data_IF_419604386145
#
_entry.id   IF_419604386145
#
_cell.length_a   1.000
_cell.length_b   1.000
_cell.length_c   1.000
_cell.angle_alpha   90.00
_cell.angle_beta   90.00
_cell.angle_gamma   90.00
#
_symmetry.space_group_name_H-M   'P 1'
#
loop_
_entity.id
_entity.type
_entity.pdbx_description
1 polymer ?
#
# COMPACT_ATOMS: atom_id res chain seq x y z
N UNK A 1 -23.06 -65.54 4.19
CA UNK A 1 -23.94 -64.80 4.35
C UNK A 1 -23.42 -64.02 5.40
N UNK A 2 -23.12 -62.83 5.69
CA UNK A 2 -22.66 -61.80 6.70
C UNK A 2 -22.62 -60.23 6.05
N UNK A 3 -23.85 -60.32 6.59
CA UNK A 3 -24.09 -58.73 6.49
C UNK A 3 -23.61 -57.83 7.37
N UNK A 4 -22.02 -56.76 7.53
CA UNK A 4 -21.89 -56.19 8.00
C UNK A 4 -22.43 -54.19 8.30
N UNK A 5 -23.32 -53.74 8.96
CA UNK A 5 -24.00 -52.60 9.01
C UNK A 5 -22.60 -51.60 9.30
N UNK A 6 -22.38 -50.64 9.09
CA UNK A 6 -22.07 -49.61 9.17
C UNK A 6 -22.72 -48.66 9.57
N UNK A 7 -22.63 -48.12 11.06
CA UNK A 7 -23.08 -46.34 11.03
C UNK A 7 -22.97 -45.63 10.32
N UNK A 8 -23.80 -44.87 9.90
CA UNK A 8 -23.04 -43.51 9.91
C UNK A 8 -23.32 -42.31 10.74
N UNK A 9 -22.22 -41.98 10.90
CA UNK A 9 -22.16 -40.92 12.21
C UNK A 9 -22.26 -39.45 11.47
N UNK A 10 -23.37 -38.97 11.74
CA UNK A 10 -23.51 -37.73 11.10
C UNK A 10 -22.94 -37.10 12.11
N UNK A 11 -22.06 -36.10 11.82
CA UNK A 11 -21.44 -34.96 12.59
C UNK A 11 -22.23 -33.81 11.88
N UNK A 12 -22.97 -33.33 12.91
CA UNK A 12 -23.66 -32.29 13.11
C UNK A 12 -22.37 -30.99 13.98
N UNK A 13 -21.42 -30.27 12.94
CA UNK A 13 -21.08 -29.20 14.20
C UNK A 13 -21.76 -27.93 13.33
N UNK A 14 -22.67 -27.08 14.07
CA UNK A 14 -23.33 -25.94 14.62
C UNK A 14 -22.04 -24.62 14.06
N UNK A 15 -23.38 -23.98 13.04
CA UNK A 15 -21.74 -22.43 12.69
C UNK A 15 -22.34 -21.76 13.77
N UNK A 16 -21.21 -21.43 14.40
CA UNK A 16 -21.77 -20.11 15.34
C UNK A 16 -21.51 -19.08 14.35
N UNK A 17 -22.65 -18.33 13.91
CA UNK A 17 -22.99 -17.13 13.60
C UNK A 17 -23.51 -16.67 14.49
N UNK A 18 -22.72 -15.63 15.24
CA UNK A 18 -23.58 -14.18 16.60
C UNK A 18 -22.36 -13.62 17.31
N UNK A 19 -21.73 -12.88 16.00
CA UNK A 19 -20.65 -11.95 16.98
C UNK A 19 -22.03 -10.96 17.04
N UNK A 20 -22.44 -11.13 18.33
CA UNK A 20 -23.32 -9.99 18.73
C UNK A 20 -21.83 -8.69 19.35
N UNK A 21 -22.76 -7.41 18.52
CA UNK A 21 -21.75 -6.01 19.08
C UNK A 21 -21.88 -6.16 20.62
N UNK A 22 -20.53 -6.04 20.39
CA UNK A 22 -19.68 -6.19 21.85
C UNK A 22 -20.36 -4.16 22.31
N UNK A 23 -20.81 -4.57 23.55
CA UNK A 23 -22.03 -3.30 23.97
C UNK A 23 -20.67 -2.41 25.13
N UNK A 24 -20.28 -1.32 24.57
CA UNK A 24 -19.38 -0.52 25.46
C UNK A 24 -20.01 0.35 26.94
N UNK A 25 -19.26 0.56 27.90
CA UNK A 25 -19.25 1.21 29.24
C UNK A 25 -18.50 2.63 29.02
N UNK A 26 -19.29 3.59 28.93
CA UNK A 26 -18.67 4.58 28.78
C UNK A 26 -17.43 4.93 30.02
N UNK A 27 -18.08 4.44 31.33
CA UNK A 27 -17.31 4.43 32.34
C UNK A 27 -15.81 3.33 32.61
N UNK A 28 -15.56 2.70 31.63
CA UNK A 28 -14.53 1.71 31.14
C UNK A 28 -13.46 2.72 30.95
N UNK A 29 -12.42 2.11 31.25
CA UNK A 29 -11.19 2.93 31.01
C UNK A 29 -11.02 2.76 29.70
N UNK A 30 -11.39 2.01 29.04
CA UNK A 30 -11.58 1.91 27.20
C UNK A 30 -12.09 3.45 27.22
N UNK A 31 -13.27 3.34 27.47
CA UNK A 31 -14.41 4.35 26.59
C UNK A 31 -13.54 5.69 27.13
N UNK A 32 -13.10 5.85 28.68
CA UNK A 32 -12.87 7.12 29.00
C UNK A 32 -11.32 7.31 28.05
N UNK A 33 -10.78 6.79 27.58
CA UNK A 33 -9.14 7.01 26.83
C UNK A 33 -9.98 6.96 25.41
N UNK A 34 -10.51 6.43 24.36
CA UNK A 34 -11.39 6.72 23.48
C UNK A 34 -12.23 8.13 23.29
N UNK A 35 -13.04 8.33 24.67
CA UNK A 35 -13.16 9.77 24.69
C UNK A 35 -12.32 10.67 24.73
N UNK A 36 -11.42 10.69 25.76
CA UNK A 36 -10.04 11.47 25.37
C UNK A 36 -9.09 11.51 24.70
N UNK A 37 -9.12 10.81 23.50
CA UNK A 37 -8.77 10.97 21.96
C UNK A 37 -9.81 11.53 21.22
N UNK A 38 -10.88 11.46 21.29
CA UNK A 38 -12.25 11.85 20.70
C UNK A 38 -12.37 13.10 21.10
N UNK A 39 -11.67 13.90 21.90
CA UNK A 39 -11.68 15.91 22.01
C UNK A 39 -11.25 16.38 20.86
N UNK A 40 -12.68 16.51 20.25
CA UNK A 40 -11.98 17.09 19.39
C UNK A 40 -11.81 18.53 19.41
N UNK A 41 -10.58 19.33 18.43
CA UNK A 41 -10.52 20.79 17.81
C UNK A 41 -11.42 21.15 17.65
N UNK A 42 -11.61 22.36 18.33
CA UNK A 42 -12.96 22.84 17.59
C UNK A 42 -12.62 24.54 17.04
N UNK A 43 -12.97 24.43 15.83
CA UNK A 43 -12.23 25.10 14.20
C UNK A 43 -13.24 24.76 13.43
N UNK A 44 -14.55 25.72 13.60
CA UNK A 44 -15.34 26.69 12.54
C UNK A 44 -15.49 25.82 11.65
N UNK A 45 -15.13 25.08 10.66
CA UNK A 45 -15.50 24.23 9.51
C UNK A 45 -16.18 22.82 9.75
N UNK A 46 -17.37 23.01 10.60
CA UNK A 46 -17.49 21.59 10.91
C UNK A 46 -18.12 20.81 9.61
N UNK A 47 -17.47 19.69 8.91
CA UNK A 47 -18.31 18.70 8.00
C UNK A 47 -19.00 17.84 8.91
N UNK A 48 -20.09 17.65 8.98
CA UNK A 48 -20.24 16.65 9.78
C UNK A 48 -20.49 14.74 9.35
N UNK A 49 -19.35 14.59 9.54
CA UNK A 49 -19.06 13.35 9.38
C UNK A 49 -19.60 12.00 10.14
N UNK A 50 -20.62 12.61 10.83
CA UNK A 50 -21.40 11.35 11.53
C UNK A 50 -22.14 10.56 10.88
N UNK A 51 -22.38 10.52 9.52
CA UNK A 51 -22.79 9.66 8.51
C UNK A 51 -22.15 8.48 8.25
N UNK A 52 -20.64 8.49 8.90
CA UNK A 52 -19.46 7.46 8.57
C UNK A 52 -19.63 6.68 9.81
N UNK A 53 -20.23 6.87 11.39
CA UNK A 53 -20.66 5.81 12.27
C UNK A 53 -21.60 4.61 11.57
N UNK A 54 -21.74 4.56 10.81
CA UNK A 54 -22.93 3.62 9.94
C UNK A 54 -22.02 2.51 9.17
N UNK A 55 -20.60 2.93 8.60
CA UNK A 55 -19.96 2.21 7.44
C UNK A 55 -18.64 2.20 8.31
N UNK A 56 -17.95 0.61 7.77
CA UNK A 56 -16.60 0.17 8.03
C UNK A 56 -15.87 0.60 6.73
N UNK A 57 -14.38 1.12 7.25
CA UNK A 57 -13.21 1.11 5.92
C UNK A 57 -13.00 -0.32 5.52
N UNK A 58 -12.90 -0.57 4.21
CA UNK A 58 -12.50 -1.85 3.91
C UNK A 58 -11.47 -1.58 2.72
N UNK A 59 -10.28 -2.08 2.69
CA UNK A 59 -9.35 -2.18 1.72
C UNK A 59 -9.65 -2.88 0.57
N UNK A 60 -9.27 -2.07 -0.87
CA UNK A 60 -9.67 -2.64 -1.98
C UNK A 60 -8.57 -3.73 -2.41
N UNK A 61 -7.61 -2.39 -3.19
CA UNK A 61 -6.86 -2.61 -3.77
C UNK A 61 -5.25 -1.47 -3.24
N UNK A 62 -4.29 -2.17 -4.10
CA UNK A 62 -2.93 -1.39 -3.58
C UNK A 62 -2.36 -0.94 -5.25
N UNK A 63 -2.16 -0.06 -5.13
CA UNK A 63 -1.05 0.68 -7.06
C UNK A 63 -0.19 1.27 -6.38
N UNK A 64 0.57 0.95 -7.79
CA UNK A 64 2.37 1.75 -7.80
C UNK A 64 2.09 2.43 -8.68
N UNK A 65 2.32 3.82 -8.33
CA UNK A 65 2.72 4.71 -9.41
C UNK A 65 4.21 5.48 -9.52
N UNK A 66 4.50 5.54 -10.75
CA UNK A 66 5.96 6.23 -11.14
C UNK A 66 5.45 7.75 -10.77
N UNK A 67 6.05 8.16 -10.46
CA UNK A 67 5.99 9.52 -9.99
C UNK A 67 7.44 10.41 -10.67
N UNK A 68 7.32 11.44 -11.81
CA UNK A 68 8.93 11.90 -12.47
C UNK A 68 9.11 13.27 -11.08
N UNK A 69 10.04 13.20 -10.37
CA UNK A 69 10.25 14.52 -10.01
C UNK A 69 10.75 15.43 -10.73
N UNK A 70 9.99 16.92 -10.40
CA UNK A 70 10.21 18.13 -11.27
C UNK A 70 11.12 18.68 -11.05
N UNK A 71 12.58 18.33 -9.94
CA UNK A 71 13.85 18.69 -9.45
C UNK A 71 14.65 18.13 -10.52
N UNK A 72 14.29 17.36 -11.54
CA UNK A 72 15.41 17.29 -12.43
C UNK A 72 16.60 18.33 -13.65
N UNK A 73 17.00 19.01 -12.93
CA UNK A 73 18.34 20.08 -13.10
C UNK A 73 18.59 21.23 -11.80
N UNK A 74 18.90 20.86 -10.67
CA UNK A 74 19.22 21.26 -9.92
C UNK A 74 20.59 20.39 -9.38
N UNK A 75 21.68 21.32 -9.45
CA UNK A 75 23.30 20.58 -9.16
C UNK A 75 22.88 20.84 -7.51
N UNK A 76 22.95 19.38 -7.53
CA UNK A 76 22.99 19.23 -5.69
C UNK A 76 24.10 18.39 -5.74
N UNK A 77 24.98 18.25 -5.08
CA UNK A 77 26.39 17.52 -5.51
C UNK A 77 25.81 15.50 -4.61
N UNK A 78 24.71 15.50 -4.54
CA UNK A 78 24.05 13.96 -5.03
C UNK A 78 23.74 13.31 -5.66
N UNK A 79 24.37 12.82 -6.47
CA UNK A 79 24.75 12.47 -8.09
C UNK A 79 24.08 11.26 -7.64
N UNK A 80 23.16 10.76 -7.45
CA UNK A 80 22.66 9.48 -7.55
C UNK A 80 21.21 9.44 -6.81
N UNK A 81 20.27 10.41 -7.18
CA UNK A 81 18.94 10.52 -7.22
C UNK A 81 18.30 10.18 -8.67
N UNK A 82 17.92 8.98 -8.84
CA UNK A 82 16.47 8.01 -9.94
C UNK A 82 15.60 9.58 -9.96
N UNK A 83 15.18 10.42 -10.93
CA UNK A 83 13.90 11.10 -11.18
C UNK A 83 12.99 10.78 -10.77
N UNK A 84 13.05 8.96 -10.58
CA UNK A 84 11.43 8.53 -10.79
C UNK A 84 11.57 8.14 -9.45
N UNK A 85 10.44 8.08 -8.77
CA UNK A 85 10.00 7.77 -7.51
C UNK A 85 8.79 6.86 -7.81
N UNK A 86 8.47 5.63 -6.71
CA UNK A 86 7.15 4.95 -7.19
C UNK A 86 6.61 5.43 -5.85
N UNK A 87 5.31 6.14 -6.03
CA UNK A 87 4.18 6.48 -4.93
C UNK A 87 3.44 5.58 -4.79
N UNK A 88 3.12 5.08 -3.86
CA UNK A 88 2.48 3.90 -3.46
C UNK A 88 1.01 4.46 -2.74
N UNK A 89 -0.16 4.18 -3.81
CA UNK A 89 -1.66 4.31 -3.15
C UNK A 89 -2.54 3.26 -3.21
N UNK A 90 -3.52 3.44 -2.04
CA UNK A 90 -4.48 2.12 -1.88
C UNK A 90 -5.84 2.90 -2.47
N UNK A 91 -6.52 1.73 -2.91
CA UNK A 91 -8.44 2.05 -3.30
C UNK A 91 -8.66 1.40 -2.03
N UNK A 92 -9.64 2.48 -0.87
CA UNK A 92 -10.64 1.63 -0.23
C UNK A 92 -11.98 2.10 -0.42
N UNK A 93 -13.02 1.39 0.23
CA UNK A 93 -14.09 1.70 0.13
C UNK A 93 -15.21 1.67 1.78
N UNK A 94 -16.29 2.35 1.42
CA UNK A 94 -16.91 2.61 3.10
C UNK A 94 -17.92 1.94 2.73
N UNK A 95 -17.75 0.84 3.55
CA UNK A 95 -19.00 -0.46 3.83
C UNK A 95 -19.89 0.29 4.63
N UNK A 96 -21.71 -0.04 4.65
CA UNK A 96 -22.25 -0.24 5.55
C UNK A 96 -21.66 -1.38 6.32
N UNK A 97 -22.07 -1.59 7.89
CA UNK A 97 -21.48 -1.92 8.73
C UNK A 97 -21.73 -3.76 9.07
N UNK A 98 -22.86 -3.72 8.05
CA UNK A 98 -23.73 -4.55 8.17
C UNK A 98 -23.37 -5.47 7.22
N UNK A 99 -22.85 -4.94 6.37
CA UNK A 99 -23.09 -5.79 5.00
C UNK A 99 -21.27 -6.04 4.26
N UNK A 100 -20.27 -5.07 5.20
CA UNK A 100 -19.02 -5.02 5.28
C UNK A 100 -18.45 -6.75 4.77
N UNK A 101 -18.85 -7.97 5.26
CA UNK A 101 -18.19 -9.24 5.29
C UNK A 101 -18.85 -9.40 3.76
N UNK A 102 -19.75 -9.12 2.77
CA UNK A 102 -19.94 -9.31 1.81
C UNK A 102 -19.81 -8.36 0.74
N UNK A 103 -20.63 -8.63 -0.36
CA UNK A 103 -20.26 -7.60 -1.41
C UNK A 103 -21.11 -5.94 -0.78
N UNK A 104 -19.45 -5.69 -1.11
CA UNK A 104 -19.52 -3.67 -0.47
C UNK A 104 -19.83 -2.99 -1.68
N UNK A 105 -20.63 -2.55 -2.21
CA UNK A 105 -21.16 -1.58 -2.86
C UNK A 105 -21.09 -0.27 -2.40
N UNK A 106 -20.53 0.42 -1.94
CA UNK A 106 -19.97 1.79 -1.42
C UNK A 106 -19.12 2.67 -1.59
N UNK A 107 -19.23 4.01 -1.57
CA UNK A 107 -18.31 4.81 -2.35
C UNK A 107 -17.09 4.89 -1.94
N UNK A 108 -16.02 5.10 -3.11
CA UNK A 108 -14.70 4.67 -3.73
C UNK A 108 -13.65 6.13 -3.51
N UNK A 109 -12.49 5.74 -2.64
CA UNK A 109 -11.79 6.20 -1.74
C UNK A 109 -10.33 5.90 -3.08
N UNK A 110 -9.42 6.86 -2.69
CA UNK A 110 -7.82 6.67 -2.64
C UNK A 110 -6.98 7.52 -1.83
N UNK A 111 -6.14 7.12 -1.05
CA UNK A 111 -5.11 7.35 -0.22
C UNK A 111 -4.08 7.09 -0.47
N UNK A 112 -2.54 7.92 0.06
CA UNK A 112 -1.61 7.48 -0.20
C UNK A 112 -1.50 6.55 0.69
N UNK A 113 -0.19 5.04 0.38
CA UNK A 113 -0.22 4.21 0.97
C UNK A 113 0.15 3.62 2.52
N UNK A 114 1.47 5.29 2.77
CA UNK A 114 1.51 5.18 4.07
C UNK A 114 0.44 5.54 4.62
N UNK A 115 0.18 6.58 4.59
CA UNK A 115 -1.02 7.22 5.15
C UNK A 115 -2.30 6.32 5.67
N UNK A 116 -2.60 5.48 4.37
CA UNK A 116 -3.95 4.45 4.65
C UNK A 116 -2.86 3.53 5.97
N UNK A 117 -1.86 2.96 5.79
CA UNK A 117 -1.02 1.64 6.53
C UNK A 117 -1.10 2.09 8.13
N UNK A 118 -0.68 3.52 7.77
CA UNK A 118 -0.54 4.47 9.50
C UNK A 118 -1.91 4.39 10.10
N UNK A 119 -2.87 4.84 9.76
CA UNK A 119 -4.01 4.65 9.88
C UNK A 119 -4.69 2.92 10.14
N UNK A 120 -4.84 2.63 9.81
CA UNK A 120 -5.20 0.85 9.86
C UNK A 120 -4.34 0.53 10.69
N UNK A 121 -3.23 0.61 10.96
CA UNK A 121 -2.64 0.01 12.13
C UNK A 121 -3.15 0.42 13.57
N UNK A 122 -3.07 2.00 13.37
CA UNK A 122 -3.68 2.80 14.47
C UNK A 122 -4.98 2.07 15.02
N UNK A 123 -5.59 1.86 14.30
CA UNK A 123 -6.81 1.81 14.35
C UNK A 123 -7.04 0.57 14.84
N UNK A 124 -6.50 -0.54 13.93
CA UNK A 124 -6.06 -2.44 14.74
C UNK A 124 -5.67 -2.34 16.07
N UNK A 125 -4.36 -1.59 16.31
CA UNK A 125 -3.86 -1.49 17.93
C UNK A 125 -5.56 -0.93 18.68
N UNK A 126 -5.92 -0.30 18.04
CA UNK A 126 -6.71 0.61 18.97
C UNK A 126 -7.91 -0.68 19.57
N UNK A 127 -8.63 -1.41 18.39
CA UNK A 127 -9.40 -2.07 18.53
C UNK A 127 -8.76 -3.25 19.41
N UNK A 128 -7.52 -3.87 19.08
CA UNK A 128 -7.27 -4.64 20.10
C UNK A 128 -7.26 -4.40 21.17
N UNK A 129 -6.56 -3.27 22.00
CA UNK A 129 -6.50 -2.75 23.44
C UNK A 129 -7.78 -2.34 23.94
N UNK A 130 -8.83 -2.26 23.31
CA UNK A 130 -10.46 -2.16 23.39
C UNK A 130 -11.09 -3.70 23.92
N UNK A 131 -10.90 -5.03 22.74
CA UNK A 131 -11.08 -6.10 23.12
C UNK A 131 -10.05 -6.67 24.21
N UNK A 132 -9.05 -6.01 24.53
CA UNK A 132 -7.96 -6.69 25.75
C UNK A 132 -9.05 -6.24 27.30
N UNK A 133 -9.44 -4.97 27.25
CA UNK A 133 -10.03 -4.18 28.49
C UNK A 133 -10.77 -5.01 28.21
N UNK A 134 -11.83 -5.25 27.40
CA UNK A 134 -13.49 -6.04 27.66
C UNK A 134 -13.25 -7.14 28.22
N UNK A 135 -12.13 -7.88 27.94
CA UNK A 135 -11.60 -9.32 28.14
C UNK A 135 -10.76 -9.40 29.90
N UNK A 136 -10.70 -7.82 30.29
CA UNK A 136 -10.42 -7.93 30.95
C UNK A 136 -11.13 -7.36 32.80
N UNK A 137 -12.36 -7.02 32.13
CA UNK A 137 -13.96 -6.52 32.74
C UNK A 137 -14.33 -7.82 32.74
N UNK A 138 -14.50 -8.34 31.94
CA UNK A 138 -15.19 -9.56 32.02
C UNK A 138 -14.51 -10.97 32.60
N UNK A 139 -13.21 -10.80 33.10
CA UNK A 139 -12.61 -12.03 33.91
C UNK A 139 -12.85 -11.76 35.09
N UNK A 140 -13.73 -13.05 35.45
CA UNK A 140 -13.93 -13.43 37.09
C UNK A 140 -12.52 -13.37 37.71
N UNK A 141 -11.62 -12.80 37.36
CA UNK A 141 -10.38 -12.84 38.31
C UNK A 141 -10.34 -12.43 39.63
N UNK A 142 -11.52 -11.71 39.66
CA UNK A 142 -11.76 -11.64 41.95
C UNK A 142 -11.63 -12.67 42.87
N UNK A 143 -10.98 -13.53 42.82
CA UNK A 143 -10.74 -14.62 44.05
C UNK A 143 -9.68 -14.61 44.33
N UNK A 144 -9.14 -14.05 45.50
CA UNK A 144 -8.03 -13.88 46.43
C UNK A 144 -7.29 -14.98 46.39
N UNK A 145 -7.36 -16.59 46.13
CA UNK A 145 -6.71 -17.55 46.18
C UNK A 145 -6.00 -17.92 44.37
N UNK A 146 -6.01 -17.22 43.59
CA UNK A 146 -5.26 -16.68 42.50
C UNK A 146 -4.87 -15.82 41.85
N UNK A 147 -3.46 -15.72 41.02
CA UNK A 147 -2.33 -15.27 40.94
C UNK A 147 -2.81 -14.32 39.63
N UNK A 148 -3.54 -12.73 40.00
CA UNK A 148 -4.10 -12.53 38.98
C UNK A 148 -3.74 -12.18 37.54
N UNK A 149 -2.47 -12.47 37.14
CA UNK A 149 -1.24 -12.33 36.44
C UNK A 149 -1.88 -13.87 35.29
N UNK A 150 -1.76 -15.16 35.84
CA UNK A 150 -1.85 -16.58 35.65
C UNK A 150 -3.51 -15.95 34.77
N UNK A 151 -4.66 -15.63 36.07
CA UNK A 151 -6.12 -15.68 35.51
C UNK A 151 -6.49 -14.68 34.44
N UNK A 152 -5.43 -13.76 34.52
CA UNK A 152 -5.79 -12.80 33.06
C UNK A 152 -5.52 -13.48 31.76
N UNK A 153 -4.23 -13.68 32.12
CA UNK A 153 -3.22 -14.28 30.69
C UNK A 153 -3.99 -15.62 30.42
N UNK A 154 -5.03 -16.56 31.06
CA UNK A 154 -5.79 -17.54 31.17
C UNK A 154 -6.99 -16.92 30.16
N UNK A 155 -7.98 -16.19 30.61
CA UNK A 155 -8.78 -15.02 29.87
C UNK A 155 -8.26 -14.92 28.73
N UNK A 156 -7.24 -14.20 28.43
CA UNK A 156 -6.91 -13.94 26.92
C UNK A 156 -6.23 -15.13 26.05
N UNK A 157 -6.10 -16.26 26.35
CA UNK A 157 -5.61 -17.44 26.29
C UNK A 157 -7.04 -18.18 25.64
N UNK A 158 -8.00 -17.94 26.32
CA UNK A 158 -9.49 -18.77 26.54
C UNK A 158 -10.24 -17.47 25.40
N UNK A 159 -9.99 -16.03 24.98
CA UNK A 159 -10.36 -15.68 24.32
C UNK A 159 -10.23 -15.59 22.79
N UNK A 160 -8.74 -16.69 22.67
CA UNK A 160 -7.87 -16.33 21.54
C UNK A 160 -7.40 -15.05 21.22
N UNK A 161 -6.77 -13.82 21.84
CA UNK A 161 -6.35 -12.51 21.56
C UNK A 161 -5.22 -12.87 22.90
N UNK A 162 -3.83 -12.40 22.06
CA UNK A 162 -2.43 -12.04 22.28
C UNK A 162 -2.93 -10.34 23.57
N UNK A 163 -3.51 -10.40 24.12
CA UNK A 163 -3.20 -9.11 25.23
C UNK A 163 -1.70 -8.80 25.92
N UNK A 164 -0.72 -9.25 25.40
CA UNK A 164 0.49 -9.47 26.66
C UNK A 164 0.54 -8.21 26.98
N UNK A 165 1.03 -7.29 28.30
CA UNK A 165 1.26 -6.68 28.60
C UNK A 165 3.31 -7.00 28.58
N UNK A 166 3.85 -6.89 27.27
CA UNK A 166 5.31 -6.39 26.87
C UNK A 166 5.62 -5.52 27.78
N UNK A 167 5.40 -5.30 29.14
CA UNK A 167 6.02 -4.26 29.87
C UNK A 167 7.15 -4.56 30.56
N UNK A 168 8.23 -5.52 29.72
CA UNK A 168 9.75 -5.94 30.19
C UNK A 168 10.39 -4.78 29.19
N UNK A 169 10.70 -4.04 29.85
CA UNK A 169 11.10 -2.46 29.53
C UNK A 169 12.72 -2.96 28.76
N UNK A 170 12.91 -4.33 28.09
CA UNK A 170 14.64 -4.06 27.51
C UNK A 170 13.84 -4.88 25.97
N UNK A 171 13.92 -4.33 24.91
CA UNK A 171 14.37 -3.70 23.87
C UNK A 171 13.54 -4.59 22.74
N UNK A 172 11.87 -4.57 22.80
CA UNK A 172 11.93 -4.37 21.67
C UNK A 172 11.70 -3.42 20.99
N UNK A 173 12.14 -2.94 19.60
CA UNK A 173 12.25 -1.87 18.75
C UNK A 173 10.92 -2.53 18.16
N UNK A 174 9.68 -1.54 18.90
CA UNK A 174 8.55 -1.19 17.78
C UNK A 174 9.06 -1.00 16.19
N UNK A 175 9.03 -2.24 15.77
CA UNK A 175 8.81 -2.68 14.37
C UNK A 175 8.16 -1.14 14.26
N UNK A 176 8.84 -0.15 13.58
CA UNK A 176 7.94 1.23 13.29
C UNK A 176 7.46 0.88 11.72
N UNK A 177 6.79 0.22 11.63
CA UNK A 177 5.72 -0.21 10.62
C UNK A 177 5.59 1.25 9.64
N UNK A 178 5.25 2.07 10.33
CA UNK A 178 5.08 3.23 9.91
C UNK A 178 6.61 3.98 9.04
N UNK A 179 7.89 3.81 9.59
CA UNK A 179 9.10 3.95 9.23
C UNK A 179 9.76 3.13 7.84
N UNK A 180 9.43 1.93 8.52
CA UNK A 180 9.64 0.98 7.01
C UNK A 180 8.44 0.43 5.61
N UNK A 181 7.70 0.82 6.16
CA UNK A 181 6.70 1.68 4.89
C UNK A 181 7.05 2.93 4.22
N UNK A 182 7.87 3.66 4.89
CA UNK A 182 8.65 4.76 3.94
C UNK A 182 9.66 4.33 3.40
N UNK A 183 10.12 4.94 2.03
CA UNK A 183 11.19 4.63 1.12
C UNK A 183 12.56 4.88 2.07
N UNK A 184 13.12 4.10 2.89
CA UNK A 184 14.15 4.00 3.89
C UNK A 184 15.33 3.79 3.56
N UNK A 185 16.62 4.11 3.75
CA UNK A 185 18.00 3.77 4.35
C UNK A 185 17.85 3.36 5.02
N UNK A 186 18.32 1.80 5.34
CA UNK A 186 18.97 0.64 6.18
C UNK A 186 20.07 0.95 6.73
N UNK A 187 20.33 1.52 7.98
CA UNK A 187 21.54 2.08 8.25
C UNK A 187 22.33 3.14 8.06
N UNK A 188 23.08 3.55 8.94
CA UNK A 188 24.05 4.97 8.55
C UNK A 188 25.53 4.56 8.14
N UNK A 189 25.73 4.84 6.51
CA UNK A 189 26.88 4.63 6.19
C UNK A 189 28.29 5.10 7.32
N UNK A 190 28.88 3.92 8.06
CA UNK A 190 30.18 4.48 8.66
C UNK A 190 31.08 4.73 7.35
N UNK A 191 31.34 5.31 6.25
CA UNK A 191 32.00 6.34 5.70
C UNK A 191 32.95 5.17 4.61
N UNK A 192 32.81 3.99 4.34
CA UNK A 192 33.30 2.72 3.47
C UNK A 192 32.37 2.43 2.27
N UNK A 193 32.03 3.58 1.48
CA UNK A 193 31.07 3.20 0.33
C UNK A 193 30.16 1.99 -0.13
N UNK A 194 29.79 2.06 1.15
CA UNK A 194 28.70 0.39 1.01
C UNK A 194 27.36 1.00 -0.15
N UNK A 195 27.23 0.16 -0.54
CA UNK A 195 25.75 0.23 -0.94
C UNK A 195 24.80 0.25 -0.37
N UNK A 196 23.87 1.88 -0.45
CA UNK A 196 22.98 1.97 0.18
C UNK A 196 21.59 1.17 0.03
N UNK A 197 20.95 0.44 0.72
CA UNK A 197 19.87 -0.26 0.65
C UNK A 197 19.02 0.09 1.18
N UNK A 198 17.47 0.02 1.13
CA UNK A 198 16.39 0.63 1.69
C UNK A 198 15.31 -0.40 2.00
N UNK A 199 14.68 -0.32 2.71
CA UNK A 199 13.16 -0.73 2.98
C UNK A 199 12.01 0.05 2.66
N UNK A 200 11.26 -0.27 2.14
CA UNK A 200 10.08 0.07 1.89
C UNK A 200 8.19 -0.65 1.74
N UNK A 201 7.56 -0.08 1.73
CA UNK A 201 5.80 -0.77 1.19
C UNK A 201 5.89 -0.87 -0.16
N UNK A 202 5.19 -2.26 -0.65
CA UNK A 202 5.22 -2.27 -1.90
C UNK A 202 4.02 -3.03 -1.94
N UNK A 203 3.01 -3.20 -3.42
CA UNK A 203 1.96 -3.61 -3.65
C UNK A 203 2.41 -4.91 -4.43
N UNK A 204 1.43 -5.97 -3.56
CA UNK A 204 2.03 -7.70 -4.35
C UNK A 204 1.15 -7.39 -5.23
N UNK A 205 1.68 -8.52 -6.29
CA UNK A 205 1.70 -8.79 -7.85
C UNK A 205 0.07 -8.94 -8.30
N UNK A 206 -0.64 -9.06 -7.00
CA UNK A 206 -2.74 -9.36 -6.77
C UNK A 206 -2.86 -8.26 -6.70
N UNK A 207 -2.35 -6.93 -6.39
CA UNK A 207 -3.02 -5.73 -6.36
C UNK A 207 -4.12 -5.72 -5.03
N UNK A 208 -3.67 -6.67 -4.05
CA UNK A 208 -4.71 -6.57 -2.95
C UNK A 208 -3.97 -7.22 -1.33
N UNK A 209 -2.80 -7.47 -1.35
CA UNK A 209 -1.56 -7.28 -0.84
C UNK A 209 -0.65 -6.37 -0.87
N UNK A 210 -0.57 -6.19 0.67
CA UNK A 210 0.82 -5.07 0.72
C UNK A 210 2.28 -5.65 1.70
N UNK A 211 3.25 -5.30 1.41
CA UNK A 211 4.04 -6.25 1.81
C UNK A 211 5.05 -5.67 2.08
N UNK A 212 6.18 -5.32 3.24
CA UNK A 212 7.70 -4.97 2.56
C UNK A 212 8.76 -5.47 1.89
N UNK A 213 9.57 -4.86 1.27
CA UNK A 213 10.26 -5.57 0.96
C UNK A 213 11.96 -4.31 0.88
N UNK A 214 13.14 -5.10 0.22
CA UNK A 214 14.42 -4.73 0.55
C UNK A 214 14.71 -4.03 -0.34
N UNK A 215 15.33 -2.94 -1.03
CA UNK A 215 15.34 -2.02 -2.26
C UNK A 215 17.12 -1.45 -2.16
N UNK A 216 17.42 -1.54 -3.58
CA UNK A 216 19.09 -1.05 -3.80
C UNK A 216 19.06 0.49 -4.55
N UNK A 217 17.66 1.14 -4.09
CA UNK A 217 17.45 2.28 -4.94
C UNK A 217 16.91 3.36 -3.81
N UNK A 218 16.34 4.73 -3.33
CA UNK A 218 15.86 5.32 -2.56
C UNK A 218 14.61 5.41 -3.65
N UNK A 219 14.32 5.09 -4.38
CA UNK A 219 12.84 5.11 -5.24
C UNK A 219 12.18 4.01 -4.34
N UNK A 220 12.36 3.32 -4.09
CA UNK A 220 11.80 1.85 -3.45
C UNK A 220 11.57 0.89 -5.12
N UNK A 221 12.26 1.04 -6.27
CA UNK A 221 11.66 0.18 -7.07
C UNK A 221 12.51 -0.78 -7.87
N UNK A 222 13.80 -0.87 -7.27
CA UNK A 222 14.27 -2.13 -7.45
C UNK A 222 14.77 -3.21 -5.97
N UNK A 223 13.60 -3.89 -6.41
CA UNK A 223 13.51 -5.01 -4.77
C UNK A 223 14.80 -5.98 -5.09
N UNK A 224 15.57 -6.25 -4.10
CA UNK A 224 16.40 -7.27 -4.06
C UNK A 224 16.12 -7.73 -2.98
N UNK A 225 17.16 -8.93 -2.49
CA UNK A 225 17.06 -10.02 -1.21
C UNK A 225 16.65 -9.52 -0.07
N UNK A 226 15.71 -10.18 0.69
CA UNK A 226 15.25 -9.67 2.15
C UNK A 226 16.56 -9.93 3.19
N UNK A 227 17.56 -11.71 2.88
CA UNK A 227 18.81 -11.79 3.08
C UNK A 227 19.55 -10.11 3.46
N UNK A 228 19.42 -9.79 3.07
CA UNK A 228 20.39 -8.27 3.39
C UNK A 228 19.88 -7.53 4.33
N UNK A 229 18.58 -7.38 4.76
CA UNK A 229 18.11 -6.81 5.91
C UNK A 229 18.20 -8.19 7.27
N UNK A 230 17.90 -9.49 7.22
CA UNK A 230 18.41 -10.19 8.07
C UNK A 230 20.08 -10.25 8.40
N UNK A 231 21.30 -10.62 7.39
CA UNK A 231 22.35 -10.21 7.83
C UNK A 231 22.97 -8.78 8.10
N UNK A 232 22.22 -7.57 8.35
CA UNK A 232 22.13 -6.35 8.67
C UNK A 232 21.79 -6.23 10.31
N UNK A 233 20.33 -6.57 10.42
CA UNK A 233 19.25 -6.50 11.67
C UNK A 233 19.46 -7.47 13.02
N UNK A 234 20.19 -8.64 12.01
CA UNK A 234 19.98 -10.29 13.09
C UNK A 234 18.70 -10.85 13.12
N UNK A 235 17.21 -9.95 12.27
CA UNK A 235 16.10 -10.52 12.25
C UNK A 235 15.37 -10.61 10.89
N UNK A 236 14.61 -11.31 10.42
CA UNK A 236 13.59 -11.36 9.39
C UNK A 236 13.02 -9.58 9.54
N UNK A 237 12.71 -9.42 8.38
CA UNK A 237 11.96 -8.46 7.47
C UNK A 237 10.35 -8.55 8.27
N UNK A 238 9.88 -7.67 8.64
CA UNK A 238 8.40 -8.53 8.96
C UNK A 238 7.52 -8.61 7.57
N UNK A 239 6.34 -8.57 7.67
CA UNK A 239 5.69 -8.76 6.46
C UNK A 239 6.01 -8.38 5.09
N UNK A 240 7.18 -9.62 4.76
CA UNK A 240 7.28 -9.94 3.86
C UNK A 240 6.34 -11.04 3.11
N UNK A 241 6.05 -11.61 3.59
CA UNK A 241 4.75 -12.84 3.36
C UNK A 241 3.37 -12.98 3.41
N UNK A 242 3.53 -12.13 4.64
CA UNK A 242 2.05 -11.10 5.08
C UNK A 242 1.65 -10.25 4.82
N UNK A 243 0.66 -10.05 4.48
CA UNK A 243 -0.23 -8.48 4.00
C UNK A 243 0.13 -7.73 5.28
N UNK A 244 0.42 -6.53 4.90
CA UNK A 244 0.30 -5.50 6.14
C UNK A 244 -1.29 -5.03 6.75
N UNK A 245 -1.84 -4.89 5.24
CA UNK A 245 -3.28 -4.65 5.14
C UNK A 245 -3.84 -5.66 4.52
N UNK A 246 -4.91 -6.10 6.06
CA UNK A 246 -6.07 -7.67 5.57
C UNK A 246 -7.01 -6.96 5.09
N UNK A 247 -8.00 -7.84 4.53
CA UNK A 247 -9.57 -7.49 3.97
C UNK A 247 -10.85 -7.67 4.75
N UNK A 248 -10.16 -7.27 6.25
CA UNK A 248 -10.99 -7.32 6.85
C UNK A 248 -11.94 -5.63 7.30
N UNK A 249 -13.10 -5.64 7.99
CA UNK A 249 -13.50 -4.00 7.92
C UNK A 249 -12.92 -3.65 9.04
N UNK A 250 -12.54 -2.47 9.27
CA UNK A 250 -12.90 -1.43 9.92
C UNK A 250 -13.95 -0.91 10.38
N UNK A 251 -14.71 -1.13 11.97
CA UNK A 251 -15.79 0.12 11.92
C UNK A 251 -15.70 1.34 12.48
N UNK A 252 -15.93 2.21 11.89
CA UNK A 252 -15.41 3.79 11.73
C UNK A 252 -17.02 4.35 13.24
N UNK A 253 -17.84 4.18 13.33
CA UNK A 253 -18.42 3.79 14.48
C UNK A 253 -18.23 3.34 15.71
N UNK A 254 -17.84 3.35 16.85
CA UNK A 254 -18.48 2.89 18.35
C UNK A 254 -19.52 3.70 19.33
N UNK A 255 -19.98 3.09 19.90
CA UNK A 255 -20.77 3.36 21.17
C UNK A 255 -20.21 3.84 21.99
N UNK A 256 -20.19 4.95 22.30
CA UNK A 256 -19.41 5.73 23.64
C UNK A 256 -19.93 4.98 24.80
N UNK A 257 -21.17 4.51 25.30
CA UNK A 257 -22.03 3.99 26.60
C UNK A 257 -22.59 4.98 27.22
N UNK A 258 -22.76 6.47 26.99
CA UNK A 258 -23.50 7.43 27.32
C UNK A 258 -24.98 6.79 27.17
N UNK A 259 -25.82 6.58 28.15
CA UNK A 259 -27.20 6.71 28.11
C UNK A 259 -28.08 7.46 27.06
N UNK A 260 -27.74 8.28 26.11
CA UNK A 260 -28.23 8.99 25.22
C UNK A 260 -27.65 7.84 24.02
N UNK A 261 -28.93 7.26 23.91
CA UNK A 261 -29.16 6.27 22.21
C UNK A 261 -28.76 6.68 20.68
N UNK A 262 -27.49 8.20 21.03
CA UNK A 262 -27.81 8.60 19.83
C UNK A 262 -25.69 9.31 19.56
N UNK A 263 -25.49 9.20 20.66
CA UNK A 263 -23.96 9.19 21.00
C UNK A 263 -22.97 8.71 20.49
N UNK A 264 -23.18 8.18 18.78
CA UNK A 264 -22.12 7.13 18.31
C UNK A 264 -20.87 8.27 17.70
N UNK A 265 -19.50 8.03 18.27
CA UNK A 265 -18.52 8.68 17.96
C UNK A 265 -17.69 7.79 16.81
N UNK A 266 -17.31 8.73 16.02
CA UNK A 266 -16.39 8.31 15.00
C UNK A 266 -15.00 7.91 15.16
N UNK A 267 -14.20 6.57 14.88
CA UNK A 267 -13.00 6.49 14.92
C UNK A 267 -11.82 7.94 14.21
N UNK A 268 -11.22 8.24 14.83
CA UNK A 268 -10.07 9.43 14.59
C UNK A 268 -9.23 8.77 13.29
N UNK A 269 -8.97 7.35 13.32
CA UNK A 269 -8.38 6.96 12.02
C UNK A 269 -9.50 6.98 10.81
N UNK A 270 -11.08 7.06 10.91
CA UNK A 270 -11.50 6.88 10.22
C UNK A 270 -12.45 8.56 9.56
N UNK A 271 -12.10 9.15 10.32
CA UNK A 271 -11.78 10.87 9.67
C UNK A 271 -10.77 11.09 9.32
N UNK A 272 -9.23 10.67 9.71
CA UNK A 272 -8.24 11.16 9.17
C UNK A 272 -7.73 10.47 7.53
N UNK A 273 -8.07 9.96 7.25
CA UNK A 273 -8.05 9.23 6.09
C UNK A 273 -9.11 9.55 5.39
N UNK A 274 -10.48 9.52 5.67
CA UNK A 274 -11.23 10.24 4.82
C UNK A 274 -11.23 11.77 4.21
N UNK A 275 -10.45 12.31 5.39
CA UNK A 275 -10.55 13.88 4.99
C UNK A 275 -9.36 13.96 3.96
N UNK A 276 -8.20 13.08 4.25
CA UNK A 276 -7.00 13.16 3.12
C UNK A 276 -7.31 12.12 1.83
N UNK A 277 -8.41 11.54 1.69
CA UNK A 277 -8.31 10.80 0.41
C UNK A 277 -9.08 11.41 -0.63
N UNK A 278 -8.55 11.21 -2.00
CA UNK A 278 -9.59 11.79 -3.02
C UNK A 278 -11.20 11.13 -3.56
N UNK A 279 -11.69 11.19 -3.67
CA UNK A 279 -13.23 11.06 -3.03
C UNK A 279 -13.92 10.27 -4.76
N UNK A 280 -14.71 9.62 -4.73
CA UNK A 280 -15.30 9.48 -5.73
C UNK A 280 -16.65 8.81 -5.01
N UNK A 281 -17.62 9.87 -5.04
CA UNK A 281 -19.17 9.73 -4.09
C UNK A 281 -19.89 9.73 -5.06
N UNK A 282 -19.88 9.36 -6.50
CA UNK A 282 -20.83 9.35 -7.14
C UNK A 282 -22.27 8.52 -6.63
N UNK A 283 -23.31 8.60 -6.37
CA UNK A 283 -24.21 7.72 -6.31
C UNK A 283 -24.99 7.63 -5.18
N UNK A 284 -23.85 8.95 -4.08
CA UNK A 284 -23.98 8.36 -2.87
C UNK A 284 -24.64 9.66 -2.14
N UNK A 285 -25.51 10.51 -3.08
CA UNK A 285 -26.44 11.67 -2.33
C UNK A 285 -26.77 11.49 -1.73
N UNK A 286 -27.69 10.67 -1.30
CA UNK A 286 -28.91 10.04 -0.26
C UNK A 286 -28.31 10.08 1.31
N UNK A 287 -26.84 9.48 1.47
CA UNK A 287 -25.73 9.80 2.76
C UNK A 287 -25.17 10.93 2.91
N UNK A 288 -24.33 10.93 1.84
CA UNK A 288 -23.50 12.10 1.52
C UNK A 288 -24.15 13.45 1.03
N UNK A 289 -23.97 14.58 1.85
CA UNK A 289 -24.88 15.70 1.73
C UNK A 289 -23.97 16.56 0.67
N UNK A 290 -22.55 16.49 0.81
CA UNK A 290 -21.92 17.26 -0.11
C UNK A 290 -21.07 16.14 -1.27
N UNK A 291 -21.78 15.25 -1.97
CA UNK A 291 -20.73 14.29 -2.73
C UNK A 291 -20.11 15.04 -3.93
N UNK A 292 -18.50 14.10 -3.40
CA UNK A 292 -17.30 14.54 -4.38
C UNK A 292 -16.86 13.30 -5.28
N UNK A 293 -16.97 14.15 -6.25
CA UNK A 293 -16.30 12.95 -7.78
C UNK A 293 -15.41 13.67 -8.47
N UNK A 294 -14.47 14.25 -7.58
CA UNK A 294 -13.54 14.84 -8.47
C UNK A 294 -12.11 13.88 -8.61
N UNK A 295 -12.25 12.78 -8.22
CA UNK A 295 -11.60 11.55 -7.92
C UNK A 295 -12.08 10.48 -8.98
N UNK A 296 -13.59 10.50 -8.93
CA UNK A 296 -13.79 9.63 -10.01
C UNK A 296 -13.46 9.06 -11.23
N UNK A 297 -13.17 9.55 -12.54
CA UNK A 297 -12.08 9.42 -13.20
C UNK A 297 -10.81 9.14 -12.75
N UNK A 298 -10.01 9.21 -12.18
CA UNK A 298 -8.83 9.19 -11.70
C UNK A 298 -9.41 7.54 -11.03
N UNK A 299 -9.91 7.08 -10.09
CA UNK A 299 -10.35 5.93 -9.59
C UNK A 299 -10.52 4.72 -10.70
N UNK A 300 -11.40 5.33 -11.43
CA UNK A 300 -12.22 3.97 -11.89
C UNK A 300 -11.36 4.15 -13.84
N UNK A 301 -10.93 5.16 -14.45
CA UNK A 301 -10.26 5.04 -15.48
C UNK A 301 -8.45 5.32 -15.40
N UNK A 302 -8.39 6.55 -15.16
CA UNK A 302 -6.97 6.27 -14.43
C UNK A 302 -6.07 5.32 -14.36
N UNK A 303 -6.43 5.21 -13.20
CA UNK A 303 -5.52 3.95 -12.23
C UNK A 303 -5.30 2.64 -12.93
N UNK A 304 -6.80 1.76 -13.09
CA UNK A 304 -6.69 0.79 -13.88
C UNK A 304 -5.99 0.31 -15.29
N UNK A 305 -5.83 1.64 -16.17
CA UNK A 305 -5.25 2.20 -17.20
C UNK A 305 -3.69 2.13 -17.04
N UNK A 306 -3.41 3.11 -16.10
CA UNK A 306 -1.93 2.92 -15.55
C UNK A 306 -1.01 1.82 -15.51
N UNK A 307 -2.18 0.52 -14.35
CA UNK A 307 -2.08 -0.55 -13.98
C UNK A 307 -1.68 -1.68 -15.14
N UNK A 308 -2.43 -1.18 -16.36
CA UNK A 308 -2.47 -2.42 -17.65
C UNK A 308 -1.35 -2.05 -18.84
N UNK A 309 -0.52 -0.84 -18.46
CA UNK A 309 0.43 -0.49 -18.74
C UNK A 309 1.56 -0.68 -17.98
N UNK A 310 1.95 -1.00 -17.01
CA UNK A 310 2.69 -1.51 -15.95
C UNK A 310 2.87 -2.86 -16.05
N UNK A 311 1.82 -3.37 -15.69
CA UNK A 311 1.87 -4.72 -15.87
C UNK A 311 1.84 -5.28 -17.18
N UNK A 312 1.76 -4.81 -18.48
CA UNK A 312 2.19 -4.92 -19.70
C UNK A 312 3.77 -4.43 -19.15
N UNK A 313 4.75 -5.56 -18.33
CA UNK A 313 5.86 -5.42 -18.28
C UNK A 313 6.51 -5.05 -19.78
N UNK A 314 7.10 -4.15 -19.81
CA UNK A 314 8.30 -2.89 -20.88
C UNK A 314 9.00 -4.43 -21.37
N UNK A 315 8.46 -5.08 -22.58
CA UNK A 315 8.89 -6.38 -23.04
C UNK A 315 9.26 -4.96 -24.36
N UNK A 316 10.65 -4.31 -23.95
CA UNK A 316 11.52 -3.73 -24.54
C UNK A 316 11.93 -5.33 -25.70
N UNK A 317 11.56 -5.46 -26.77
CA UNK A 317 11.24 -6.69 -27.11
C UNK A 317 9.59 -7.55 -27.52
N UNK A 318 8.76 -6.73 -27.72
CA UNK A 318 7.96 -7.15 -28.72
C UNK A 318 8.24 -7.70 -30.34
N UNK A 319 7.78 -8.39 -31.06
CA UNK A 319 8.41 -8.98 -31.90
C UNK A 319 8.30 -8.25 -33.19
N UNK A 320 7.73 -7.22 -32.71
CA UNK A 320 7.83 -5.81 -33.72
C UNK A 320 9.06 -4.81 -33.93
N UNK A 321 9.57 -4.30 -32.57
CA UNK A 321 10.92 -3.64 -32.09
C UNK A 321 12.17 -4.14 -33.02
N UNK A 322 12.13 -5.59 -32.64
CA UNK A 322 13.00 -6.79 -33.23
C UNK A 322 13.43 -6.51 -34.76
N UNK A 323 12.04 -6.83 -35.18
CA UNK A 323 11.51 -6.65 -36.88
C UNK A 323 12.07 -5.41 -37.27
N UNK A 324 11.65 -4.00 -37.03
CA UNK A 324 12.51 -2.99 -36.92
C UNK A 324 13.77 -2.74 -36.73
N UNK A 325 14.23 -3.55 -35.54
CA UNK A 325 15.49 -3.01 -35.77
C UNK A 325 16.55 -3.74 -36.64
N UNK A 326 15.92 -5.07 -37.15
CA UNK A 326 16.40 -6.03 -38.34
C UNK A 326 16.26 -5.12 -39.68
N UNK A 327 14.82 -4.50 -40.00
CA UNK A 327 14.80 -3.81 -41.15
C UNK A 327 15.66 -2.44 -41.52
N UNK A 328 15.63 -2.07 -39.91
CA UNK A 328 16.86 -0.61 -39.97
C UNK A 328 18.12 -1.07 -40.41
N UNK A 329 18.70 -2.36 -39.77
CA UNK A 329 20.17 -2.55 -39.86
C UNK A 329 20.31 -3.54 -41.62
N UNK A 330 19.69 -3.87 -41.78
CA UNK A 330 19.27 -4.29 -43.09
C UNK A 330 19.35 -3.28 -44.57
N UNK A 331 18.56 -2.02 -44.33
CA UNK A 331 18.34 -1.35 -45.10
C UNK A 331 19.88 -0.39 -44.75
N UNK A 332 20.17 -0.14 -43.39
CA UNK A 332 21.86 0.57 -43.75
C UNK A 332 22.73 0.51 -44.45
N UNK A 333 22.99 -1.32 -44.08
CA UNK A 333 23.77 -1.96 -45.05
C UNK A 333 23.84 -2.45 -46.25
N UNK A 334 22.56 -2.12 -46.79
CA UNK A 334 21.96 -1.74 -48.44
C UNK A 334 22.51 -0.72 -49.04
N UNK A 335 22.46 0.67 -48.51
CA UNK A 335 22.70 1.51 -48.43
C UNK A 335 24.39 1.77 -48.63
N UNK A 336 25.13 1.66 -47.27
CA UNK A 336 26.51 1.28 -47.51
C UNK A 336 27.11 0.54 -49.13
N UNK A 337 26.49 -0.25 -48.69
CA UNK A 337 27.07 -1.78 -50.13
C UNK A 337 26.63 -0.69 -51.87
N UNK A 338 25.28 -0.04 -51.43
CA UNK A 338 25.08 0.79 -52.74
C UNK A 338 26.27 2.19 -52.94
N UNK A 339 26.32 2.75 -51.44
CA UNK A 339 27.65 3.67 -52.03
C UNK A 339 28.73 2.79 -52.17
N UNK A 340 29.41 2.16 -51.97
CA UNK A 340 30.50 0.93 -51.84
C UNK A 340 31.17 0.68 -53.36
N UNK A 341 29.53 0.46 -54.27
CA UNK A 341 29.66 0.27 -55.52
C UNK A 341 29.49 1.08 -56.41
N UNK A 342 29.30 2.58 -56.15
CA UNK A 342 29.26 4.00 -56.50
C UNK A 342 30.67 4.91 -56.76
N UNK A 343 31.02 4.36 -55.28
CA UNK A 343 32.47 4.72 -55.21
C UNK A 343 33.63 3.72 -56.01
N UNK A 344 33.43 2.45 -56.11
CA UNK A 344 34.36 1.61 -56.55
C UNK A 344 33.79 1.33 -57.80
N UNK A 345 33.36 1.73 -58.74
CA UNK A 345 32.17 1.45 -60.02
C UNK A 345 32.95 2.77 -60.86
N UNK A 346 34.19 2.82 -61.43
CA UNK A 346 34.39 3.28 -62.57
C UNK A 346 34.08 4.23 -63.57
N UNK A 347 33.69 4.92 -63.11
CA UNK A 347 33.14 6.03 -63.76
C UNK A 347 33.76 7.31 -63.92
N UNK A 348 34.74 7.92 -63.10
CA UNK A 348 36.06 8.71 -63.61
C UNK A 348 36.93 8.20 -64.77
N UNK A 349 35.71 7.92 -65.64
CA UNK A 349 36.73 8.52 -67.22
C UNK A 349 37.43 9.73 -67.06
N UNK A 350 38.46 9.65 -67.17
CA UNK A 350 39.45 11.31 -67.25
C UNK A 350 38.95 11.23 -68.23
N UNK A 351 38.28 12.73 -68.68
CA UNK A 351 37.93 13.46 -69.56
C UNK A 351 39.38 14.71 -69.02
N UNK A 352 40.10 13.92 -69.86
CA UNK A 352 41.10 15.22 -70.56
C UNK A 352 40.63 16.63 -70.74
N UNK A 353 40.38 16.99 -69.82
CA UNK A 353 40.12 18.79 -69.98
C UNK A 353 41.73 19.41 -70.75
N UNK A 354 41.99 19.41 -71.33
CA UNK A 354 43.03 20.22 -72.16
C UNK A 354 42.87 22.05 -71.92
N UNK A 355 42.67 22.64 -71.07
CA UNK A 355 42.71 23.60 -70.39
C UNK A 355 43.79 24.21 -71.47
N UNK A 356 43.69 24.26 -72.83
CA UNK A 356 44.44 24.99 -73.78
C UNK A 356 44.38 26.94 -73.16
N UNK A 357 45.15 27.40 -72.05
CA UNK A 357 45.57 28.88 -72.26
C UNK A 357 46.16 29.36 -73.12
N UNK A 358 45.78 29.87 -74.49
CA UNK A 358 45.47 30.62 -75.09
C UNK A 358 45.35 32.40 -74.11
N UNK A 359 45.91 32.78 -74.22
CA UNK A 359 46.33 34.34 -74.50
C UNK A 359 46.94 34.66 -73.32
N UNK A 360 48.03 35.76 -73.93
CA UNK A 360 49.27 36.63 -73.54
C UNK A 360 50.17 36.24 -74.22
N UNK A 361 50.78 37.42 -74.77
CA UNK A 361 52.12 37.49 -75.43
C UNK A 361 52.33 38.58 -77.01
N UNK A 362 51.11 39.36 -76.93
CA UNK A 362 51.50 40.54 -78.44
C UNK A 362 52.44 41.61 -77.40
N UNK A 363 53.73 41.54 -78.62
CA UNK A 363 55.01 42.90 -78.65
C UNK A 363 54.69 43.79 -79.77
#
# INVERSE_FOLDING_TARGET
>A
MSFSLFPSILLLITVFSGSKAFEIDAASKAGKRMLSKARRLNDNNNYDNTWMAGYSLKFQSCHTLLQFDDQGGREQEDADGSPIRQQGMIKFTLCPTDSCGSKCDGPEYIAQMRDFIETYQEAKQNLKEYQCQNIEDNCACDDDNVDDETCLSNCYTIAGIDCGQNDDGDGEEENNIEELVECRQMGEDNDDGSSSYYTGGYCGDDGKSVYLGVFSDRGCSNKVSTDIFYNKNGYELPYTSESIVDNNCLQCGYDNGNDDEYNVEISESCENIYEGAGKCEEGFSDVISYPNSGSCEFINKILPGLEKLQSRNFKIGGGASVAFAWIFTLTTMGLIGYIYILTDGKFLKEGKVNLVSSVGGLA
#
